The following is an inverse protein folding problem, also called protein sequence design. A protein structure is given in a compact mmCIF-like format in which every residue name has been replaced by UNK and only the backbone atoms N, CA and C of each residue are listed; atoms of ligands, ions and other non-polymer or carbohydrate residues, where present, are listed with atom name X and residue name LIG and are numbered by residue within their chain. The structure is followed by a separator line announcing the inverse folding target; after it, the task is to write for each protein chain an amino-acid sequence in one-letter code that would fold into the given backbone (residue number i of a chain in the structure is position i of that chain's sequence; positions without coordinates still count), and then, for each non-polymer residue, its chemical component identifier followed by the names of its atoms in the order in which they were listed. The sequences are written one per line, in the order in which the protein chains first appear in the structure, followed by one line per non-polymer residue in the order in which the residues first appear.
data_IF_657213529631
#
_entry.id   IF_657213529631
#
_cell.length_a   1.000
_cell.length_b   1.000
_cell.length_c   1.000
_cell.angle_alpha   90.00
_cell.angle_beta   90.00
_cell.angle_gamma   90.00
#
_symmetry.space_group_name_H-M   'P 1'
#
loop_
_entity.id
_entity.type
_entity.pdbx_description
1 polymer ?
#
# COMPACT_ATOMS: atom_id res chain seq x y z
N UNK A 1 -5.04 9.00 8.05
CA UNK A 1 -5.24 9.19 6.53
C UNK A 1 -7.05 8.91 6.87
N UNK A 2 -7.73 9.97 6.18
CA UNK A 2 -9.08 10.63 6.44
C UNK A 2 -9.73 9.87 4.87
N UNK A 3 -9.76 8.54 4.26
CA UNK A 3 -10.73 8.34 3.48
C UNK A 3 -11.54 7.08 3.69
N UNK A 4 -12.76 7.24 3.15
CA UNK A 4 -13.72 5.78 3.77
C UNK A 4 -13.47 4.72 2.51
N UNK A 5 -12.56 4.71 1.80
CA UNK A 5 -12.29 3.93 1.37
C UNK A 5 -11.31 3.09 1.86
N UNK A 6 -12.07 1.40 2.61
CA UNK A 6 -11.46 0.72 3.15
C UNK A 6 -10.74 -0.35 2.63
N UNK A 7 -11.25 0.19 1.08
CA UNK A 7 -9.84 -1.24 0.23
C UNK A 7 -8.52 -0.17 0.67
N UNK A 8 -8.51 0.98 0.38
CA UNK A 8 -7.45 1.94 0.04
C UNK A 8 -6.59 1.96 1.56
N UNK A 9 -7.36 2.12 2.36
CA UNK A 9 -6.55 2.26 3.82
C UNK A 9 -6.08 0.76 4.25
N UNK A 10 -7.25 -0.78 3.99
CA UNK A 10 -6.57 -1.90 3.94
C UNK A 10 -5.07 -2.26 3.69
N UNK A 11 -4.67 -1.58 2.31
CA UNK A 11 -3.52 -1.98 1.28
C UNK A 11 -2.28 -0.93 1.90
N UNK A 12 -3.06 0.39 2.37
CA UNK A 12 -1.72 1.31 3.06
C UNK A 12 -0.92 0.46 4.30
N UNK A 13 -2.30 0.11 5.57
CA UNK A 13 -1.64 -0.93 6.19
C UNK A 13 -0.58 -2.07 6.05
N UNK A 14 -0.88 -2.71 4.78
CA UNK A 14 -0.58 -4.01 5.13
C UNK A 14 0.72 -3.95 4.05
N UNK A 15 1.01 -2.59 3.41
CA UNK A 15 2.09 -2.27 2.69
C UNK A 15 2.90 -1.80 4.15
N UNK A 16 3.02 -1.15 4.79
CA UNK A 16 3.44 -0.71 5.89
C UNK A 16 3.87 -2.27 6.61
N UNK A 17 3.17 -3.00 7.02
CA UNK A 17 3.59 -4.24 7.69
C UNK A 17 4.27 -5.26 7.02
N UNK A 18 4.14 -4.72 5.54
CA UNK A 18 5.56 -5.62 4.52
C UNK A 18 6.98 -4.94 5.26
N UNK A 19 6.75 -3.25 4.81
CA UNK A 19 8.22 -2.97 5.20
C UNK A 19 8.56 -3.61 6.80
N UNK A 20 7.70 -3.27 7.83
CA UNK A 20 8.14 -4.07 8.83
C UNK A 20 8.59 -5.25 8.82
N UNK A 21 7.85 -6.62 7.98
CA UNK A 21 8.21 -7.45 8.02
C UNK A 21 9.27 -7.71 7.79
N UNK A 22 9.72 -7.58 6.45
CA UNK A 22 10.90 -6.74 5.98
C UNK A 22 12.26 -7.16 6.51
N UNK A 23 12.06 -5.88 7.16
CA UNK A 23 13.24 -5.53 8.65
C UNK A 23 13.75 -6.42 9.63
N UNK A 24 12.19 -7.29 10.40
CA UNK A 24 12.27 -8.34 11.17
C UNK A 24 12.57 -9.31 10.21
N UNK A 25 12.40 -9.86 9.59
CA UNK A 25 12.82 -11.33 8.75
C UNK A 25 14.06 -11.00 8.18
N UNK A 26 14.68 -9.63 7.67
CA UNK A 26 16.05 -9.54 7.73
C UNK A 26 17.22 -9.87 8.68
N UNK A 27 16.26 -9.26 9.60
CA UNK A 27 17.15 -9.14 10.92
C UNK A 27 17.41 -10.76 11.88
N UNK A 28 15.94 -11.39 11.52
CA UNK A 28 16.03 -12.66 11.67
C UNK A 28 16.59 -14.03 11.25
N UNK A 29 16.80 -13.96 9.46
CA UNK A 29 17.21 -14.16 8.88
C UNK A 29 19.13 -14.27 8.51
N UNK A 30 19.30 -12.98 9.22
CA UNK A 30 20.30 -12.28 9.30
C UNK A 30 21.52 -13.26 9.91
N UNK A 31 21.38 -13.62 10.90
CA UNK A 31 22.11 -14.26 11.72
C UNK A 31 22.05 -15.59 11.18
N UNK A 32 23.28 -16.00 10.75
CA UNK A 32 23.49 -17.61 10.01
C UNK A 32 24.61 -18.62 10.86
N UNK A 33 24.40 -19.46 11.15
CA UNK A 33 25.45 -20.40 11.55
C UNK A 33 26.71 -20.56 10.71
N UNK A 34 28.18 -19.99 10.86
CA UNK A 34 28.75 -20.54 10.38
C UNK A 34 29.90 -22.03 10.97
N UNK A 35 29.78 -22.84 9.86
CA UNK A 35 30.45 -24.36 10.81
C UNK A 35 31.73 -23.74 9.85
N UNK A 36 32.44 -24.48 10.73
CA UNK A 36 34.24 -24.28 11.08
C UNK A 36 34.83 -26.09 11.38
N UNK A 37 35.97 -26.50 10.87
CA UNK A 37 36.21 -28.04 10.99
C UNK A 37 35.99 -28.75 12.62
N UNK A 38 36.01 -27.32 13.39
CA UNK A 38 35.65 -27.71 14.91
C UNK A 38 35.19 -26.73 16.04
N UNK A 39 34.43 -25.97 15.36
CA UNK A 39 33.49 -25.21 16.06
C UNK A 39 32.34 -24.52 15.32
N UNK A 40 31.27 -23.92 15.74
CA UNK A 40 30.51 -23.21 14.84
C UNK A 40 30.52 -21.85 15.60
N UNK A 41 30.21 -20.87 14.86
CA UNK A 41 29.86 -18.92 15.22
C UNK A 41 28.46 -19.14 14.81
N UNK A 42 28.24 -17.85 15.15
CA UNK A 42 26.66 -17.19 14.55
C UNK A 42 27.76 -15.55 14.08
N UNK A 43 27.60 -15.01 12.70
CA UNK A 43 27.92 -14.26 12.18
C UNK A 43 26.67 -13.63 11.36
N UNK A 44 26.83 -12.32 11.41
CA UNK A 44 25.30 -11.87 10.86
C UNK A 44 26.24 -11.71 9.22
N UNK A 45 24.96 -11.96 8.28
CA UNK A 45 25.47 -11.40 6.96
C UNK A 45 24.33 -10.53 6.41
N UNK A 46 25.19 -9.52 5.84
CA UNK A 46 24.62 -8.09 5.63
C UNK A 46 23.82 -8.50 4.33
N UNK A 47 24.15 -9.31 3.25
CA UNK A 47 23.86 -9.42 2.24
C UNK A 47 22.54 -9.88 2.76
N UNK A 48 22.09 -11.35 3.58
CA UNK A 48 20.88 -11.68 3.54
C UNK A 48 19.89 -10.92 4.36
N UNK A 49 20.53 -9.76 5.09
CA UNK A 49 19.62 -8.79 5.76
C UNK A 49 19.12 -7.84 4.67
N UNK A 50 20.22 -7.50 4.13
CA UNK A 50 19.62 -6.19 3.17
C UNK A 50 18.89 -6.94 1.90
N UNK A 51 18.72 -8.65 1.24
CA UNK A 51 17.87 -8.82 0.46
C UNK A 51 16.40 -8.81 0.84
N UNK A 52 16.26 -9.45 2.33
CA UNK A 52 14.86 -8.99 2.86
C UNK A 52 14.10 -8.41 2.76
N UNK A 53 15.28 -7.34 3.63
CA UNK A 53 14.97 -5.81 4.11
C UNK A 53 14.81 -5.08 2.64
N UNK A 54 15.37 -4.71 1.71
CA UNK A 54 15.01 -4.44 0.33
C UNK A 54 13.79 -5.15 0.08
N UNK A 55 13.68 -6.56 -0.41
CA UNK A 55 11.99 -7.42 -0.59
C UNK A 55 11.02 -6.93 -0.33
N UNK A 56 11.04 -6.36 1.01
CA UNK A 56 10.14 -6.22 1.96
C UNK A 56 9.90 -4.80 1.53
N UNK A 57 10.78 -4.09 1.56
CA UNK A 57 10.87 -2.50 1.48
C UNK A 57 9.83 -2.09 0.17
N UNK A 58 10.77 -2.36 -1.01
CA UNK A 58 9.81 -2.71 -2.32
C UNK A 58 8.54 -2.91 -2.54
N UNK A 59 8.23 -4.40 -2.03
CA UNK A 59 7.20 -4.40 -1.73
C UNK A 59 5.96 -3.38 -1.08
N UNK A 60 6.58 -3.35 0.04
CA UNK A 60 5.51 -2.36 0.99
C UNK A 60 5.49 -1.23 0.39
N UNK A 61 6.30 -0.21 -0.62
CA UNK A 61 5.74 0.67 -1.10
C UNK A 61 4.98 0.63 -2.22
N UNK A 62 5.43 -0.52 -3.07
CA UNK A 62 4.27 -1.06 -3.92
C UNK A 62 2.75 -0.91 -3.63
N UNK A 63 2.72 -1.79 -2.63
CA UNK A 63 1.34 -1.82 -1.96
C UNK A 63 0.93 -0.61 -1.52
N UNK A 64 1.68 0.55 -0.71
CA UNK A 64 1.29 1.94 -0.60
C UNK A 64 1.20 2.97 -2.08
N UNK A 65 1.95 2.36 -3.13
CA UNK A 65 1.18 3.06 -4.26
C UNK A 65 -0.13 2.39 -4.85
N UNK A 66 0.01 1.50 -4.55
CA UNK A 66 -1.62 0.55 -5.12
C UNK A 66 -2.61 1.37 -4.30
N UNK A 67 -2.71 1.93 -3.07
CA UNK A 67 -3.81 2.01 -2.23
C UNK A 67 -3.98 3.56 -2.72
N UNK A 68 -2.88 4.76 -2.71
CA UNK A 68 -3.03 6.02 -3.47
C UNK A 68 -3.71 5.52 -5.01
N UNK A 69 -3.15 5.14 -5.88
CA UNK A 69 -3.90 4.92 -6.86
C UNK A 69 -5.43 4.62 -7.05
N UNK A 70 -5.85 3.62 -6.33
CA UNK A 70 -7.42 3.40 -5.78
C UNK A 70 -8.02 4.69 -4.69
N UNK A 71 -7.34 5.06 -4.20
CA UNK A 71 -7.66 6.58 -3.54
C UNK A 71 -8.23 7.00 -4.81
N UNK A 72 -7.61 7.60 -5.18
CA UNK A 72 -7.36 8.69 -6.48
C UNK A 72 -8.56 8.39 -7.50
N UNK A 73 -8.88 6.67 -7.73
CA UNK A 73 -9.84 6.37 -8.76
C UNK A 73 -11.21 7.03 -7.92
N UNK A 74 -11.34 6.04 -7.02
CA UNK A 74 -12.69 6.50 -6.08
C UNK A 74 -12.96 8.01 -6.08
N UNK A 75 -12.03 8.65 -5.62
CA UNK A 75 -12.55 10.61 -5.39
C UNK A 75 -12.50 11.19 -7.40
N UNK A 76 -12.31 10.20 -8.23
CA UNK A 76 -12.94 10.43 -9.62
C UNK A 76 -13.71 10.26 -10.01
N UNK A 77 -14.48 8.90 -9.50
CA UNK A 77 -15.70 8.08 -9.84
C UNK A 77 -16.56 8.86 -8.85
N UNK A 78 -16.69 9.58 -8.22
CA UNK A 78 -17.11 10.25 -6.73
C UNK A 78 -17.75 11.77 -7.85
N UNK A 79 -16.50 12.07 -8.03
CA UNK A 79 -16.89 13.35 -8.51
C UNK A 79 -17.60 13.77 -10.46
N UNK A 80 -17.47 12.67 -10.73
CA UNK A 80 -18.15 12.07 -12.14
C UNK A 80 -19.58 11.94 -11.98
N UNK A 81 -20.28 11.28 -10.61
CA UNK A 81 -20.98 10.99 -9.92
C UNK A 81 -22.47 12.25 -9.63
N UNK A 82 -21.13 13.19 -8.73
CA UNK A 82 -21.52 14.98 -8.04
C UNK A 82 -21.95 15.61 -9.53
N UNK A 83 -21.54 15.26 -10.69
CA UNK A 83 -21.74 16.03 -11.91
C UNK A 83 -23.00 15.73 -12.52
N UNK A 84 -23.15 14.50 -12.90
CA UNK A 84 -24.52 13.75 -13.28
C UNK A 84 -25.60 13.74 -12.80
N UNK A 85 -25.44 14.27 -11.19
CA UNK A 85 -26.83 14.66 -10.34
C UNK A 85 -26.73 16.04 -10.37
N UNK A 86 -25.94 16.99 -10.72
CA UNK A 86 -25.87 17.68 -10.98
C UNK A 86 -26.39 18.44 -12.32
N UNK A 87 -26.12 17.65 -13.39
CA UNK A 87 -27.04 18.00 -14.62
C UNK A 87 -28.23 17.86 -14.62
N UNK A 88 -28.80 16.44 -13.70
CA UNK A 88 -29.87 16.09 -13.69
C UNK A 88 -30.87 16.90 -13.14
N UNK A 89 -30.62 17.92 -12.29
CA UNK A 89 -30.84 18.66 -11.64
C UNK A 89 -31.58 20.33 -12.28
N UNK A 90 -30.17 20.49 -13.05
CA UNK A 90 -30.63 21.69 -14.12
C UNK A 90 -30.93 21.44 -15.35
N UNK A 91 -31.65 20.15 -15.77
CA UNK A 91 -32.62 19.60 -16.92
C UNK A 91 -34.10 19.48 -16.35
N UNK A 92 -34.01 18.94 -14.82
CA UNK A 92 -35.50 19.19 -14.42
C UNK A 92 -35.83 20.83 -14.32
N UNK A 93 -35.24 21.60 -13.68
CA UNK A 93 -35.29 23.07 -13.55
C UNK A 93 -35.63 23.41 -15.00
N UNK A 94 -34.95 23.07 -15.74
CA UNK A 94 -35.18 23.97 -17.44
C UNK A 94 -36.29 23.50 -17.73
N UNK A 95 -36.80 21.95 -17.29
CA UNK A 95 -38.44 21.99 -17.79
C UNK A 95 -38.91 22.10 -17.14
N UNK A 96 -39.31 22.50 -16.12
CA UNK A 96 -40.71 23.13 -15.46
C UNK A 96 -40.73 24.19 -15.40
N UNK A 97 -39.30 25.42 -15.81
CA UNK A 97 -39.34 26.78 -15.86
C UNK A 97 -40.13 26.83 -18.13
N UNK A 98 -39.84 25.99 -18.35
CA UNK A 98 -40.62 26.36 -20.12
C UNK A 98 -42.37 25.62 -19.56
N UNK A 99 -42.93 25.29 -18.56
CA UNK A 99 -43.84 24.94 -18.48
C UNK A 99 -45.03 26.08 -17.90
#
# INVERSE_FOLDING_TARGET
MNTNNIIAKALYVIGILEIVAGIILGIAFGNVEVDEYFSSYNEFSWSIFFMWSIAGTVSGVLFIGFSEVIKILENMANRVLRIDSKVEKIEKKLRDEKR
#
